data_IF_482522820531
#
_entry.id   IF_482522820531
#
_cell.length_a   1.000
_cell.length_b   1.000
_cell.length_c   1.000
_cell.angle_alpha   90.00
_cell.angle_beta   90.00
_cell.angle_gamma   90.00
#
_symmetry.space_group_name_H-M   'P 1'
#
loop_
_entity.id
_entity.type
_entity.pdbx_description
1 polymer ?
#
# COMPACT_ATOMS: atom_id res chain seq x y z
N UNK A 1 11.52 1.65 -2.63
CA UNK A 1 11.97 1.00 -3.37
C UNK A 1 11.40 -0.34 -2.68
N UNK A 2 11.39 -0.74 -1.50
CA UNK A 2 10.54 -1.58 -0.37
C UNK A 2 9.00 -1.43 -0.71
N UNK A 3 8.43 -0.30 -0.97
CA UNK A 3 7.01 -0.44 -0.84
C UNK A 3 6.49 -1.07 -2.00
N UNK A 4 5.32 -2.56 -1.75
CA UNK A 4 4.63 -3.37 -2.15
C UNK A 4 4.42 -2.64 -3.63
N UNK A 5 3.87 -1.26 -3.39
CA UNK A 5 2.55 -1.11 -4.55
C UNK A 5 3.73 -0.65 -5.95
N UNK A 6 5.04 -0.46 -5.45
CA UNK A 6 5.98 -0.86 -7.23
C UNK A 6 6.45 -1.72 -7.53
N UNK A 7 5.63 -3.17 -7.50
CA UNK A 7 5.32 -4.61 -7.62
C UNK A 7 5.72 -4.38 -9.60
N UNK A 8 6.81 -5.40 -10.02
CA UNK A 8 6.41 -5.06 -11.04
C UNK A 8 6.76 -3.52 -12.50
N UNK A 9 6.98 -2.51 -11.71
CA UNK A 9 7.46 -1.20 -12.06
C UNK A 9 9.50 -1.02 -11.80
N UNK A 10 9.70 -0.58 -13.05
CA UNK A 10 11.10 0.19 -13.55
C UNK A 10 10.87 1.45 -12.57
N UNK A 11 11.88 2.02 -11.71
CA UNK A 11 11.55 3.28 -10.93
C UNK A 11 12.24 4.32 -11.14
N UNK A 12 12.43 5.08 -12.57
CA UNK A 12 13.16 6.43 -12.53
C UNK A 12 12.75 7.63 -11.57
N UNK A 13 14.25 7.54 -10.85
CA UNK A 13 14.20 8.86 -10.47
C UNK A 13 14.68 10.21 -10.48
N UNK A 14 13.93 11.10 -10.09
CA UNK A 14 14.44 12.27 -11.10
C UNK A 14 15.32 13.16 -9.78
N UNK A 15 15.37 12.80 -8.89
CA UNK A 15 16.73 13.51 -7.93
C UNK A 15 18.07 13.23 -8.64
N UNK A 16 18.87 14.12 -8.78
CA UNK A 16 20.16 14.39 -9.68
C UNK A 16 21.20 13.28 -9.27
N UNK A 17 21.50 13.32 -7.68
CA UNK A 17 22.20 12.16 -6.94
C UNK A 17 21.47 11.03 -5.95
N UNK A 18 21.41 10.05 -6.47
CA UNK A 18 20.54 8.86 -5.31
C UNK A 18 21.67 7.85 -4.68
N UNK A 19 21.33 7.83 -3.64
CA UNK A 19 22.46 6.79 -3.12
C UNK A 19 23.54 7.17 -2.15
N UNK A 20 23.76 8.57 -1.97
CA UNK A 20 24.66 9.15 -1.11
C UNK A 20 24.28 9.26 0.49
N UNK A 21 23.20 8.63 0.95
CA UNK A 21 22.47 8.14 2.09
C UNK A 21 22.86 6.66 2.53
N UNK A 22 23.44 5.81 1.43
CA UNK A 22 23.31 4.34 1.71
C UNK A 22 21.98 3.59 2.09
N UNK A 23 22.21 2.21 2.27
CA UNK A 23 21.20 1.23 2.54
C UNK A 23 20.91 1.31 4.15
N UNK A 24 20.43 1.13 4.83
CA UNK A 24 20.40 0.87 6.37
C UNK A 24 20.14 -0.59 6.50
N UNK A 25 20.23 -1.47 8.01
CA UNK A 25 20.28 -2.37 8.19
C UNK A 25 19.03 -2.79 8.47
N UNK A 26 18.29 -4.23 8.38
CA UNK A 26 17.05 -4.77 8.55
C UNK A 26 16.66 -4.80 9.95
N UNK A 27 17.23 -3.97 10.45
CA UNK A 27 17.01 -3.48 12.11
C UNK A 27 15.43 -3.47 12.41
N UNK A 28 15.00 -4.41 13.35
CA UNK A 28 13.52 -4.12 13.81
C UNK A 28 13.26 -3.32 14.91
N UNK A 29 11.93 -2.56 14.60
CA UNK A 29 11.29 -2.01 16.14
C UNK A 29 10.53 -2.68 17.12
N UNK A 30 10.57 -2.33 18.10
CA UNK A 30 8.93 -3.48 19.17
C UNK A 30 8.62 -3.69 18.84
N UNK A 31 7.86 -3.74 18.05
CA UNK A 31 6.94 -4.75 17.27
C UNK A 31 7.37 -5.65 16.37
N UNK A 32 8.68 -5.59 16.23
CA UNK A 32 9.07 -6.75 15.29
C UNK A 32 8.68 -6.62 13.85
N UNK A 33 8.50 -4.94 13.41
CA UNK A 33 8.56 -4.51 11.78
C UNK A 33 10.00 -3.88 12.03
N UNK A 34 10.07 -3.97 10.36
CA UNK A 34 11.46 -3.12 9.77
C UNK A 34 11.41 -1.66 9.91
N UNK A 35 12.74 -1.06 10.86
CA UNK A 35 12.28 -0.18 11.17
C UNK A 35 12.55 0.96 9.72
N UNK A 36 13.39 0.28 9.25
CA UNK A 36 13.92 1.58 7.64
C UNK A 36 13.11 1.38 6.79
N UNK A 37 12.51 0.34 6.59
CA UNK A 37 12.01 -0.56 5.16
C UNK A 37 10.35 -0.73 5.31
N UNK A 38 9.77 -0.46 4.04
CA UNK A 38 8.39 -0.68 4.12
C UNK A 38 7.85 -2.72 3.49
N UNK A 39 9.24 -3.03 3.25
CA UNK A 39 8.41 -4.39 3.20
C UNK A 39 10.03 -5.21 2.86
N UNK A 40 10.08 -6.71 3.63
CA UNK A 40 11.37 -6.87 3.78
C UNK A 40 12.86 -6.93 2.29
N UNK A 41 11.97 -6.77 0.36
CA UNK A 41 12.48 -6.53 -0.16
C UNK A 41 12.35 -5.81 -1.05
N UNK A 42 13.21 -5.37 -1.80
CA UNK A 42 13.14 -4.07 -3.41
C UNK A 42 12.06 -5.12 -3.90
N UNK A 43 10.88 -4.30 -3.91
CA UNK A 43 9.86 -4.78 -4.63
C UNK A 43 9.43 -4.11 -6.15
N UNK A 44 10.20 -3.29 -6.40
CA UNK A 44 10.66 -2.47 -7.86
C UNK A 44 11.14 -3.84 -8.75
N UNK A 45 10.71 -3.71 -10.03
CA UNK A 45 11.78 -4.54 -11.19
C UNK A 45 12.86 -4.37 -11.58
N UNK A 46 13.36 -2.72 -11.86
CA UNK A 46 14.54 -2.33 -11.97
C UNK A 46 14.58 -0.56 -11.56
N UNK A 47 16.22 -0.11 -11.35
CA UNK A 47 16.07 0.90 -11.29
C UNK A 47 17.13 1.94 -12.01
N UNK A 48 16.46 2.73 -12.33
CA UNK A 48 16.95 3.83 -13.31
C UNK A 48 17.12 5.31 -12.87
N UNK A 49 18.51 5.57 -12.89
CA UNK A 49 18.86 6.75 -12.07
C UNK A 49 19.37 7.80 -12.58
N UNK A 50 19.99 9.26 -12.84
CA UNK A 50 20.58 9.98 -13.31
C UNK A 50 22.36 9.49 -13.01
N UNK A 51 22.46 10.24 -11.45
CA UNK A 51 23.50 9.88 -10.88
C UNK A 51 23.44 9.24 -10.14
N UNK A 52 24.75 8.36 -9.61
CA UNK A 52 24.64 7.54 -8.38
C UNK A 52 26.20 7.45 -7.65
N UNK A 53 25.50 7.82 -5.95
CA UNK A 53 26.73 7.93 -4.93
C UNK A 53 27.50 6.55 -4.85
N UNK A 54 29.29 6.68 -5.37
CA UNK A 54 29.62 5.35 -5.20
C UNK A 54 29.72 5.44 -3.33
N UNK A 55 30.32 6.24 -2.83
CA UNK A 55 30.19 6.21 -1.74
C UNK A 55 28.65 6.63 -0.57
N UNK A 56 28.69 6.57 0.67
CA UNK A 56 27.81 6.97 1.55
C UNK A 56 28.48 7.22 2.81
N UNK A 57 27.51 8.15 3.75
CA UNK A 57 28.02 8.58 4.73
C UNK A 57 27.00 8.71 6.20
N UNK A 58 25.23 8.28 5.46
CA UNK A 58 24.36 7.93 6.49
C UNK A 58 24.63 7.00 8.09
N UNK A 59 24.61 7.65 9.11
CA UNK A 59 24.78 7.02 10.68
C UNK A 59 24.30 5.42 10.58
N UNK A 60 23.14 5.35 9.62
CA UNK A 60 22.27 4.00 9.75
C UNK A 60 22.68 3.04 8.92
N UNK A 61 23.66 3.12 7.56
CA UNK A 61 23.94 2.59 6.57
C UNK A 61 24.53 1.58 6.51
N UNK A 62 24.44 0.41 5.84
CA UNK A 62 25.81 -0.85 6.26
C UNK A 62 26.30 -1.23 5.22
N UNK A 63 25.56 -0.83 3.93
CA UNK A 63 25.57 -0.83 2.39
C UNK A 63 25.57 0.01 1.47
N UNK A 64 25.93 0.25 -0.14
CA UNK A 64 25.86 1.04 -1.07
C UNK A 64 24.26 0.81 -1.88
N UNK A 65 23.53 1.91 -2.49
CA UNK A 65 22.59 1.10 -3.03
C UNK A 65 22.85 0.03 -4.28
N UNK A 66 24.20 0.35 -4.31
CA UNK A 66 24.67 -0.86 -6.15
C UNK A 66 24.33 -1.90 -5.17
N UNK A 67 25.16 -2.56 -4.11
CA UNK A 67 25.63 -3.55 -3.15
C UNK A 67 23.90 -3.59 -3.11
N UNK A 68 23.61 -3.36 -2.18
CA UNK A 68 21.46 -3.67 -1.67
C UNK A 68 21.19 -4.26 -3.74
N UNK A 69 21.05 -3.21 -4.49
CA UNK A 69 20.44 -3.92 -5.82
C UNK A 69 20.77 -5.39 -6.75
N UNK A 70 22.37 -5.24 -6.10
CA UNK A 70 22.85 -6.57 -6.78
C UNK A 70 22.69 -7.94 -5.53
N UNK A 71 22.56 -7.35 -4.26
CA UNK A 71 22.22 -8.85 -3.40
C UNK A 71 20.54 -9.25 -3.62
N UNK A 72 20.04 -8.20 -3.88
CA UNK A 72 18.46 -8.50 -3.96
C UNK A 72 18.15 -9.08 -5.78
N UNK A 73 19.49 -8.90 -6.71
CA UNK A 73 19.15 -9.37 -7.74
C UNK A 73 18.37 -8.04 -8.92
N UNK A 74 18.40 -7.12 -8.47
CA UNK A 74 17.44 -5.70 -8.94
C UNK A 74 18.22 -5.25 -10.12
N UNK A 75 18.07 -5.37 -11.23
CA UNK A 75 19.03 -4.27 -12.61
C UNK A 75 18.71 -3.19 -12.25
N UNK A 76 19.97 -2.41 -11.94
CA UNK A 76 19.76 -0.40 -11.92
C UNK A 76 20.86 -0.32 -13.05
N UNK A 77 20.70 0.60 -13.79
CA UNK A 77 21.58 1.67 -14.40
C UNK A 77 21.29 2.85 -14.01
N UNK A 78 22.62 3.99 -14.52
CA UNK A 78 22.87 5.25 -13.81
C UNK A 78 23.28 5.67 -15.52
N UNK A 79 23.86 7.31 -15.45
CA UNK A 79 24.16 7.68 -16.33
C UNK A 79 22.90 8.15 -17.74
N UNK A 80 21.69 7.63 -17.18
CA UNK A 80 20.44 8.09 -17.97
C UNK A 80 19.83 9.86 -17.41
N UNK A 81 19.70 10.58 -19.09
CA UNK A 81 18.42 11.68 -18.72
C UNK A 81 17.05 11.25 -18.03
N UNK A 82 17.05 11.44 -16.62
CA UNK A 82 15.83 11.11 -16.03
C UNK A 82 14.96 11.87 -16.36
N UNK A 83 14.55 12.95 -16.27
CA UNK A 83 14.27 14.34 -17.01
C UNK A 83 13.65 14.13 -18.08
N UNK A 84 14.52 13.54 -19.07
CA UNK A 84 14.01 13.50 -20.27
C UNK A 84 12.78 12.22 -20.54
N UNK A 85 13.06 11.15 -19.82
CA UNK A 85 12.66 9.94 -19.57
C UNK A 85 11.06 10.02 -18.93
N UNK A 86 10.97 10.91 -17.73
CA UNK A 86 9.85 11.35 -17.29
C UNK A 86 8.63 12.34 -18.14
N UNK A 87 9.63 13.29 -18.69
CA UNK A 87 9.23 14.60 -19.79
C UNK A 87 8.17 13.32 -20.65
N UNK A 88 8.71 12.55 -21.49
CA UNK A 88 8.27 11.23 -22.62
C UNK A 88 7.00 10.91 -21.51
N UNK A 89 7.19 10.40 -20.51
CA UNK A 89 5.77 9.47 -20.03
C UNK A 89 4.90 10.26 -19.32
N UNK A 90 5.40 11.80 -19.37
CA UNK A 90 4.13 12.42 -19.26
C UNK A 90 3.22 12.32 -20.07
N UNK A 91 4.03 13.21 -21.19
CA UNK A 91 3.23 12.95 -22.74
C UNK A 91 2.42 11.58 -23.28
N UNK A 92 2.75 10.40 -23.07
CA UNK A 92 2.66 9.21 -23.60
C UNK A 92 1.74 8.17 -22.29
N UNK A 93 1.86 8.36 -21.37
CA UNK A 93 1.55 7.68 -20.38
C UNK A 93 2.21 7.08 -19.96
N UNK A 94 1.80 6.10 -18.86
CA UNK A 94 2.68 4.89 -18.26
C UNK A 94 3.00 3.73 -19.22
N UNK A 95 3.93 3.53 -19.59
CA UNK A 95 4.55 2.36 -20.60
C UNK A 95 4.86 1.48 -20.45
N UNK A 96 5.05 0.29 -20.64
CA UNK A 96 5.95 -0.81 -20.87
C UNK A 96 7.37 -0.32 -21.21
N UNK A 97 8.57 -1.12 -20.28
CA UNK A 97 9.92 -1.04 -20.66
C UNK A 97 10.19 -2.27 -20.13
N UNK A 98 11.65 -2.43 -20.71
CA UNK A 98 12.66 -3.65 -20.32
C UNK A 98 13.93 -3.20 -19.82
N UNK A 99 14.66 -3.59 -19.05
CA UNK A 99 16.27 -3.15 -18.96
C UNK A 99 16.85 -4.40 -19.20
N UNK A 100 18.06 -4.48 -20.51
CA UNK A 100 18.41 -5.11 -20.82
C UNK A 100 19.79 -4.85 -20.54
N UNK A 101 20.80 -5.65 -20.09
CA UNK A 101 22.35 -6.17 -20.09
C UNK A 101 23.23 -6.74 -20.70
N UNK A 102 23.98 -6.17 -21.38
CA UNK A 102 25.14 -6.77 -22.32
C UNK A 102 25.01 -6.50 -23.95
N UNK A 103 25.63 -7.27 -24.89
CA UNK A 103 25.45 -6.72 -26.19
C UNK A 103 24.62 -8.26 -26.85
N UNK A 104 23.71 -8.73 -26.19
CA UNK A 104 22.51 -10.02 -26.75
C UNK A 104 21.22 -9.15 -26.56
N UNK A 105 21.10 -8.24 -27.22
CA UNK A 105 19.69 -7.10 -27.39
C UNK A 105 19.62 -7.55 -29.07
N UNK A 106 19.22 -8.50 -29.08
CA UNK A 106 18.49 -8.42 -30.87
C UNK A 106 17.05 -8.50 -30.93
N UNK A 107 17.07 -7.43 -31.82
CA UNK A 107 15.76 -6.36 -31.97
C UNK A 107 14.92 -7.42 -32.89
N UNK A 108 15.58 -8.39 -33.34
CA UNK A 108 14.50 -9.25 -34.30
C UNK A 108 14.27 -10.49 -32.93
N UNK A 109 14.30 -10.79 -32.23
CA UNK A 109 14.07 -11.76 -30.90
C UNK A 109 13.25 -10.88 -29.73
N UNK A 110 12.26 -10.43 -30.52
CA UNK A 110 11.24 -9.43 -29.95
C UNK A 110 10.15 -10.33 -29.09
N UNK A 111 10.45 -10.99 -28.01
CA UNK A 111 9.19 -12.12 -27.11
C UNK A 111 8.16 -10.98 -26.39
N UNK A 112 8.19 -9.43 -27.29
CA UNK A 112 7.13 -9.25 -26.64
C UNK A 112 7.59 -8.62 -25.11
N UNK A 113 6.59 -7.50 -24.82
CA UNK A 113 6.72 -6.69 -23.53
C UNK A 113 5.75 -7.71 -22.75
N UNK A 114 5.91 -8.25 -20.99
CA UNK A 114 5.14 -8.64 -20.16
C UNK A 114 4.61 -7.50 -19.50
N UNK A 115 2.93 -7.28 -19.79
CA UNK A 115 2.11 -6.45 -18.85
C UNK A 115 1.74 -6.78 -17.70
N UNK A 116 2.62 -6.01 -16.88
CA UNK A 116 2.06 -6.40 -15.28
C UNK A 116 1.09 -5.56 -15.15
N UNK A 117 -0.13 -4.94 -15.89
CA UNK A 117 -1.46 -4.91 -15.99
C UNK A 117 -2.04 -5.77 -16.01
N UNK A 118 -1.84 -6.35 -16.84
CA UNK A 118 -2.60 -7.91 -17.15
C UNK A 118 -2.72 -9.50 -15.95
N UNK A 119 -1.53 -8.61 -14.93
CA UNK A 119 -1.32 -9.43 -13.68
C UNK A 119 -2.03 -9.14 -12.31
N UNK A 120 -2.71 -10.43 -11.67
CA UNK A 120 -2.92 -9.84 -10.01
C UNK A 120 -1.34 -10.01 -9.36
N UNK A 121 -1.34 -8.77 -9.53
CA UNK A 121 0.06 -8.42 -8.52
C UNK A 121 -0.06 -8.13 -7.19
N UNK A 122 -1.06 -8.51 -6.61
CA UNK A 122 -1.36 -8.32 -5.33
C UNK A 122 -1.41 -9.53 -4.65
N UNK A 123 -1.45 -10.54 -5.51
CA UNK A 123 -1.53 -11.82 -5.21
C UNK A 123 0.15 -12.12 -4.93
N UNK A 124 0.83 -11.79 -5.51
CA UNK A 124 2.57 -11.52 -5.11
C UNK A 124 3.20 -11.27 -4.20
N UNK A 125 2.48 -10.07 -3.61
CA UNK A 125 3.03 -9.29 -2.47
C UNK A 125 2.01 -9.56 -1.23
N UNK A 126 1.11 -10.31 -1.53
CA UNK A 126 -0.08 -10.28 0.00
C UNK A 126 0.69 -11.45 0.88
N UNK A 127 0.98 -12.02 2.07
CA UNK A 127 1.07 -12.83 2.53
C UNK A 127 0.33 -13.77 2.40
N UNK A 128 0.91 -15.30 2.59
CA UNK A 128 0.30 -16.56 2.40
C UNK A 128 -0.82 -16.98 3.58
N UNK A 129 -0.15 -16.58 4.87
CA UNK A 129 -1.08 -17.15 5.85
C UNK A 129 -1.20 -16.04 6.74
N UNK A 130 -2.33 -16.15 7.24
CA UNK A 130 -2.57 -15.05 8.62
C UNK A 130 -1.52 -14.54 9.86
N UNK A 131 -0.89 -13.82 10.34
CA UNK A 131 0.40 -13.30 11.30
C UNK A 131 -0.34 -12.23 12.16
N UNK A 132 0.07 -12.20 13.37
CA UNK A 132 -0.05 -11.03 14.16
C UNK A 132 0.88 -9.97 14.77
N UNK A 133 0.60 -9.03 14.17
CA UNK A 133 1.57 -7.83 14.92
C UNK A 133 0.56 -7.25 16.36
N UNK A 134 1.34 -7.62 17.52
CA UNK A 134 0.96 -7.90 19.14
C UNK A 134 1.43 -6.05 19.06
N UNK A 135 0.24 -5.23 19.87
CA UNK A 135 1.03 -4.33 20.71
C UNK A 135 0.72 -4.32 22.10
N UNK A 136 1.53 -4.35 23.20
CA UNK A 136 1.74 -4.39 24.81
C UNK A 136 0.16 -3.65 24.96
N UNK A 137 -0.54 -4.29 25.63
CA UNK A 137 -1.93 -3.60 26.21
C UNK A 137 -2.92 -3.06 25.54
N UNK A 138 -2.78 -3.59 24.11
CA UNK A 138 -3.88 -3.45 23.34
C UNK A 138 -5.10 -3.39 23.28
N UNK A 139 -6.04 -2.46 23.16
CA UNK A 139 -7.53 -2.07 24.24
C UNK A 139 -8.51 -2.97 22.78
N UNK A 140 -7.47 -2.75 21.18
CA UNK A 140 -8.58 -3.08 20.20
C UNK A 140 -7.63 -4.12 19.66
N UNK A 141 -8.31 -4.68 18.57
CA UNK A 141 -7.72 -5.72 18.07
C UNK A 141 -8.26 -5.31 16.25
N UNK A 142 -7.32 -5.18 14.84
CA UNK A 142 -7.86 -5.21 14.00
C UNK A 142 -7.75 -6.27 13.44
N UNK A 143 -8.71 -6.76 12.08
CA UNK A 143 -8.30 -7.38 10.94
C UNK A 143 -7.53 -6.43 10.12
N UNK A 144 -6.78 -6.75 9.47
CA UNK A 144 -5.90 -5.59 8.18
C UNK A 144 -5.80 -6.92 6.89
N UNK A 145 -6.33 -6.67 6.08
CA UNK A 145 -6.07 -7.45 4.36
C UNK A 145 -4.93 -6.85 4.07
N UNK A 146 -4.38 -7.81 3.66
CA UNK A 146 -2.77 -7.68 2.91
C UNK A 146 -2.58 -7.42 1.51
N UNK A 147 -3.33 -6.32 0.80
CA UNK A 147 -2.97 -6.26 -0.51
C UNK A 147 -1.42 -6.28 -1.05
N UNK A 148 -0.76 -5.94 -0.20
CA UNK A 148 0.59 -5.16 -0.46
C UNK A 148 0.69 -4.36 0.76
N UNK A 149 0.81 -4.90 2.35
CA UNK A 149 0.64 -3.41 3.20
C UNK A 149 2.25 -3.21 3.36
N UNK A 150 2.77 -1.81 3.51
CA UNK A 150 3.28 -1.36 4.15
C UNK A 150 3.73 -1.33 5.35
N UNK A 151 5.45 -1.95 5.85
CA UNK A 151 5.04 -1.81 7.37
C UNK A 151 5.06 -0.67 8.18
N UNK A 152 4.68 0.74 7.92
CA UNK A 152 4.27 1.55 8.17
C UNK A 152 2.77 2.12 8.54
N UNK A 153 2.04 1.05 8.07
CA UNK A 153 0.46 1.19 7.83
C UNK A 153 0.70 0.32 9.26
N UNK A 154 1.29 -0.75 9.20
CA UNK A 154 0.93 -1.39 10.34
C UNK A 154 1.72 -1.02 11.64
N UNK A 155 2.65 -0.37 11.76
CA UNK A 155 3.15 0.70 12.95
C UNK A 155 2.34 1.77 13.59
N UNK A 156 1.73 2.37 12.27
CA UNK A 156 1.00 3.00 12.60
C UNK A 156 -0.56 2.75 13.44
N UNK A 157 -0.77 1.18 13.48
CA UNK A 157 -2.23 1.18 14.46
C UNK A 157 -1.52 0.82 15.43
N UNK A 158 -0.36 -0.41 15.79
CA UNK A 158 -0.09 -1.07 17.16
C UNK A 158 0.61 0.14 17.92
N UNK A 159 1.90 1.69 16.95
CA UNK A 159 1.83 2.71 18.21
C UNK A 159 0.49 3.38 18.77
N UNK A 160 -0.29 3.20 18.09
CA UNK A 160 -1.82 3.73 18.81
C UNK A 160 -2.48 2.84 19.49
N UNK A 161 -1.79 1.42 20.18
CA UNK A 161 -2.50 0.59 20.89
C UNK A 161 -3.92 -0.49 20.12
N UNK A 162 -3.37 -0.54 19.15
CA UNK A 162 -4.20 -1.57 18.29
C UNK A 162 -3.33 -3.10 18.16
N UNK A 163 -3.29 -4.24 18.39
CA UNK A 163 -2.94 -5.13 17.64
C UNK A 163 -3.58 -5.56 16.35
N UNK A 164 -3.20 -6.12 15.45
CA UNK A 164 -3.34 -6.20 13.82
C UNK A 164 -3.32 -7.58 13.86
N UNK A 165 -4.10 -8.41 12.85
CA UNK A 165 -4.35 -10.14 12.30
C UNK A 165 -4.18 -9.19 11.00
N UNK A 166 -3.34 -9.62 10.38
CA UNK A 166 -2.87 -9.62 8.71
C UNK A 166 -3.36 -10.97 8.24
N UNK A 167 -4.39 -10.66 7.60
CA UNK A 167 -5.26 -11.64 6.80
C UNK A 167 -4.50 -11.72 4.90
N UNK A 168 -3.83 -12.53 4.38
CA UNK A 168 -3.82 -12.49 2.85
C UNK A 168 -5.09 -11.68 2.54
N UNK A 169 -5.05 -10.75 1.03
CA UNK A 169 -6.37 -10.05 0.72
C UNK A 169 -7.16 -11.04 0.24
N UNK A 170 -6.97 -12.35 -0.03
CA UNK A 170 -8.54 -13.01 -0.85
C UNK A 170 -9.08 -13.36 0.42
N UNK A 171 -8.76 -13.24 1.64
CA UNK A 171 -9.32 -13.69 2.99
C UNK A 171 -11.11 -13.80 3.36
N UNK A 172 -11.71 -14.67 3.51
CA UNK A 172 -13.09 -14.51 3.96
C UNK A 172 -13.12 -13.58 4.87
N UNK A 173 -13.15 -12.18 5.02
CA UNK A 173 -13.28 -11.54 6.28
C UNK A 173 -14.27 -11.30 6.64
N UNK A 174 -15.29 -11.59 6.01
CA UNK A 174 -16.71 -11.46 6.28
C UNK A 174 -17.59 -12.95 7.63
N UNK A 175 -16.59 -13.77 6.80
CA UNK A 175 -16.70 -14.51 8.33
C UNK A 175 -16.13 -14.83 9.69
N UNK A 176 -14.90 -14.02 9.59
CA UNK A 176 -14.29 -13.79 11.00
C UNK A 176 -14.43 -12.37 11.44
N UNK A 177 -15.20 -11.20 10.60
CA UNK A 177 -15.14 -9.98 11.35
C UNK A 177 -15.24 -9.67 12.73
N UNK A 178 -16.53 -10.70 13.38
CA UNK A 178 -17.23 -10.66 14.42
C UNK A 178 -15.98 -10.51 15.32
N UNK A 179 -14.95 -11.11 15.44
CA UNK A 179 -14.19 -11.86 16.05
C UNK A 179 -13.10 -10.25 16.16
N UNK A 180 -13.59 -9.53 15.67
CA UNK A 180 -12.22 -7.69 15.67
C UNK A 180 -13.39 -7.09 15.81
N UNK A 181 -12.29 -5.81 16.11
CA UNK A 181 -13.17 -4.21 16.80
C UNK A 181 -13.26 -3.53 15.03
N UNK A 182 -12.47 -4.05 14.09
CA UNK A 182 -12.04 -2.84 13.28
C UNK A 182 -11.56 -3.68 11.74
N UNK A 183 -11.65 -3.99 10.81
CA UNK A 183 -11.41 -3.72 9.87
C UNK A 183 -10.76 -2.77 8.54
N UNK A 184 -9.52 -3.14 8.17
CA UNK A 184 -8.26 -2.07 7.98
C UNK A 184 -7.85 -3.14 6.07
N UNK A 185 -8.15 -2.18 5.09
CA UNK A 185 -7.84 -2.45 3.46
C UNK A 185 -6.38 -1.67 3.43
N UNK A 186 -5.19 -2.58 3.17
CA UNK A 186 -3.91 -1.68 3.06
C UNK A 186 -3.63 -1.45 1.56
N UNK A 187 -2.61 -0.44 1.12
CA UNK A 187 -2.32 -0.53 0.26
C UNK A 187 -2.17 -1.49 -0.98
N UNK A 188 -1.57 -1.31 -1.80
CA UNK A 188 -1.22 -2.54 -2.78
C UNK A 188 -0.85 -1.94 -4.24
N UNK A 189 -0.03 -2.55 -5.03
CA UNK A 189 0.42 -2.80 -6.40
C UNK A 189 -1.17 -3.20 -7.45
N UNK A 190 -1.36 -2.90 -9.06
CA UNK A 190 -2.05 -3.28 -9.84
C UNK A 190 -2.91 -2.35 -10.15
N UNK A 191 -4.29 -3.44 -10.35
CA UNK A 191 -5.53 -2.74 -11.15
C UNK A 191 -6.04 -3.89 -9.91
N UNK A 192 -7.06 -2.65 -9.33
CA UNK A 192 -7.85 -3.55 -8.28
C UNK A 192 -8.80 -4.26 -8.84
N UNK A 193 -9.26 -4.20 -10.35
CA UNK A 193 -10.12 -5.03 -11.16
C UNK A 193 -9.98 -6.39 -11.15
N UNK A 194 -8.45 -6.78 -10.76
CA UNK A 194 -7.92 -8.11 -10.22
C UNK A 194 -8.56 -8.92 -8.93
N UNK A 195 -8.86 -7.82 -8.24
CA UNK A 195 -8.72 -8.55 -6.95
C UNK A 195 -10.51 -8.63 -6.64
N UNK A 196 -10.79 -9.66 -7.41
CA UNK A 196 -12.77 -9.62 -7.56
C UNK A 196 -12.88 -10.80 -6.15
N UNK A 197 -12.06 -11.33 -5.77
CA UNK A 197 -12.52 -12.41 -3.90
C UNK A 197 -12.49 -11.22 -3.25
N UNK A 198 -11.35 -10.52 -3.34
CA UNK A 198 -11.57 -9.08 -1.79
C UNK A 198 -12.80 -8.48 -2.03
N UNK A 199 -12.79 -7.66 -3.42
CA UNK A 199 -14.15 -7.00 -3.66
C UNK A 199 -15.63 -7.36 -3.18
N UNK A 200 -15.74 -8.88 -3.56
CA UNK A 200 -16.48 -9.74 -2.74
C UNK A 200 -16.42 -10.06 -1.63
N UNK A 201 -15.73 -10.43 -0.51
CA UNK A 201 -15.73 -10.27 0.63
C UNK A 201 -16.31 -8.59 1.12
N UNK A 202 -15.32 -7.88 0.69
CA UNK A 202 -15.97 -6.18 1.11
C UNK A 202 -17.49 -6.15 0.96
N UNK A 203 -17.95 -6.39 0.16
CA UNK A 203 -19.47 -6.49 -0.41
C UNK A 203 -20.18 -7.05 0.75
N UNK A 204 -20.01 -8.63 1.03
CA UNK A 204 -20.39 -8.76 2.14
C UNK A 204 -20.02 -8.32 3.32
N UNK A 205 -18.97 -8.17 4.01
CA UNK A 205 -19.34 -7.50 5.13
C UNK A 205 -19.49 -6.47 5.06
N UNK A 206 -20.35 -5.38 4.29
CA UNK A 206 -20.43 -4.00 4.77
C UNK A 206 -22.11 -4.36 4.50
N UNK A 207 -22.28 -5.52 3.94
CA UNK A 207 -24.10 -6.39 4.01
C UNK A 207 -24.20 -6.66 5.07
N UNK A 208 -23.02 -7.51 6.33
CA UNK A 208 -23.36 -8.21 7.31
C UNK A 208 -23.37 -7.86 8.78
N UNK A 209 -22.29 -6.53 8.52
CA UNK A 209 -21.58 -6.33 9.51
C UNK A 209 -21.84 -4.45 9.57
N UNK A 210 -21.57 -4.06 10.90
CA UNK A 210 -21.72 -2.55 11.17
C UNK A 210 -20.15 -2.24 11.14
N UNK A 211 -19.02 -2.96 11.16
CA UNK A 211 -17.78 -2.71 12.06
C UNK A 211 -17.30 -1.68 11.31
N UNK A 212 -16.48 -0.59 12.27
CA UNK A 212 -15.57 0.06 11.24
C UNK A 212 -14.46 -0.49 10.41
N UNK A 213 -14.51 0.45 9.17
CA UNK A 213 -13.74 0.09 7.84
C UNK A 213 -13.01 0.96 7.33
N UNK A 214 -11.26 1.39 7.43
CA UNK A 214 -10.82 1.99 6.45
C UNK A 214 -9.70 1.38 5.47
N UNK A 215 -9.84 2.29 4.34
CA UNK A 215 -8.79 1.45 3.38
C UNK A 215 -8.18 2.74 3.07
N UNK A 216 -7.08 2.35 2.61
CA UNK A 216 -5.34 3.21 1.76
C UNK A 216 -5.17 2.87 0.73
N UNK A 217 -5.38 3.54 -0.22
CA UNK A 217 -4.86 3.77 -1.71
C UNK A 217 -5.52 2.70 -2.43
N UNK A 218 -4.78 1.45 -2.50
CA UNK A 218 -5.15 0.37 -3.56
C UNK A 218 -7.00 -0.21 -2.70
N UNK A 219 -6.86 -0.52 -0.80
CA UNK A 219 -8.04 -0.64 0.14
C UNK A 219 -9.11 0.73 -0.07
N UNK A 220 -8.79 1.91 -0.41
CA UNK A 220 -10.20 2.95 -1.46
C UNK A 220 -10.46 2.05 -2.12
N UNK A 221 -9.97 1.90 -3.26
CA UNK A 221 -10.58 1.19 -4.56
C UNK A 221 -10.93 0.35 -4.55
N UNK A 222 -10.44 -0.87 -3.89
CA UNK A 222 -11.50 -2.33 -3.61
C UNK A 222 -12.73 -2.22 -2.53
N UNK A 223 -12.62 -1.28 -1.84
CA UNK A 223 -13.83 -0.31 -0.99
C UNK A 223 -14.77 0.36 -2.19
N UNK A 224 -14.44 0.73 -3.11
CA UNK A 224 -15.26 1.55 -3.88
C UNK A 224 -15.84 0.72 -4.41
N UNK A 225 -15.17 -0.49 -5.70
CA UNK A 225 -15.26 -1.28 -6.20
C UNK A 225 -16.56 -2.13 -4.78
N UNK A 226 -16.43 -2.65 -4.11
CA UNK A 226 -17.43 -3.37 -3.79
C UNK A 226 -18.68 -3.12 -3.01
N UNK A 227 -18.61 -1.41 -3.13
CA UNK A 227 -19.97 -0.57 -3.43
C UNK A 227 -20.97 -0.24 -4.49
N UNK A 228 -19.98 -0.82 -5.74
CA UNK A 228 -20.78 -0.65 -7.24
C UNK A 228 -19.80 0.29 -7.54
N UNK A 229 -19.65 1.16 -7.47
CA UNK A 229 -18.43 2.19 -8.13
C UNK A 229 -17.83 1.34 -9.14
N UNK A 230 -16.84 2.55 -9.91
CA UNK A 230 -16.04 2.37 -10.67
C UNK A 230 -14.62 2.60 -10.26
N UNK A 231 -13.33 2.17 -10.84
CA UNK A 231 -12.45 3.34 -11.14
C UNK A 231 -11.69 3.41 -12.44
N UNK A 232 -11.29 4.10 -12.68
CA UNK A 232 -10.42 4.96 -13.54
C UNK A 232 -8.82 4.46 -13.81
N UNK A 233 -8.59 4.35 -15.23
CA UNK A 233 -6.93 3.96 -15.21
C UNK A 233 -6.52 6.03 -15.68
N UNK A 234 -5.58 6.28 -14.73
CA UNK A 234 -5.04 7.41 -15.14
C UNK A 234 -3.91 7.37 -16.16
N UNK A 235 -3.62 8.54 -16.53
CA UNK A 235 -2.40 8.67 -18.20
C UNK A 235 -1.44 8.16 -17.37
N UNK A 236 -1.28 9.12 -16.40
CA UNK A 236 0.43 8.91 -15.89
C UNK A 236 -0.06 8.44 -14.44
N UNK A 237 -0.39 8.66 -13.67
CA UNK A 237 -0.92 8.41 -11.99
C UNK A 237 -0.24 9.69 -11.40
N UNK A 238 -0.50 9.20 -9.83
CA UNK A 238 0.46 10.20 -8.99
C UNK A 238 1.26 10.03 -8.15
N UNK A 239 2.39 10.75 -7.85
CA UNK A 239 3.48 10.01 -8.12
C UNK A 239 4.42 10.98 -7.46
N UNK A 240 4.00 11.75 -6.17
CA UNK A 240 4.54 12.73 -5.18
C UNK A 240 4.48 12.40 -3.85
N UNK A 241 5.22 13.71 -3.05
CA UNK A 241 5.33 13.48 -1.67
C UNK A 241 4.59 14.95 -1.24
N UNK A 242 4.14 15.76 -2.45
CA UNK A 242 3.64 17.01 -2.12
C UNK A 242 2.45 17.33 -2.68
N UNK A 243 1.06 16.23 -3.03
CA UNK A 243 0.38 16.77 -3.44
C UNK A 243 -0.97 16.94 -2.52
N UNK A 244 -1.85 18.34 -2.51
CA UNK A 244 -2.90 18.93 -1.87
C UNK A 244 -3.86 17.88 -2.37
N UNK A 245 -4.59 17.54 -0.64
CA UNK A 245 -5.89 16.80 -1.16
C UNK A 245 -6.86 17.64 -0.29
N UNK A 246 -7.90 18.36 -0.68
CA UNK A 246 -8.88 18.93 0.15
C UNK A 246 -9.77 18.05 1.11
N UNK A 247 -10.14 18.11 2.14
CA UNK A 247 -11.33 17.81 3.06
C UNK A 247 -12.17 18.01 2.72
N UNK A 248 -13.01 17.68 2.22
CA UNK A 248 -14.41 18.47 1.77
C UNK A 248 -15.56 18.30 3.13
N UNK A 249 -15.16 17.61 4.27
CA UNK A 249 -15.98 17.82 5.75
C UNK A 249 -15.29 18.93 5.84
N UNK A 250 -14.40 19.35 6.00
CA UNK A 250 -13.69 20.74 6.90
C UNK A 250 -13.74 22.15 6.04
N UNK A 251 -12.98 21.29 4.61
CA UNK A 251 -12.56 22.81 4.01
C UNK A 251 -11.16 23.00 3.83
N UNK A 252 -10.22 22.18 4.53
CA UNK A 252 -8.53 22.49 4.86
C UNK A 252 -7.92 21.05 3.91
N UNK A 253 -6.48 22.03 3.30
CA UNK A 253 -6.10 21.20 2.66
C UNK A 253 -4.73 21.04 3.31
N UNK A 254 -4.95 19.64 2.79
CA UNK A 254 -3.56 18.49 3.36
C UNK A 254 -2.47 18.29 2.36
N UNK A 255 -1.35 18.52 2.43
CA UNK A 255 -0.61 17.63 1.82
C UNK A 255 0.08 16.09 1.86
N UNK A 256 -0.24 15.86 0.74
CA UNK A 256 0.02 14.40 0.74
C UNK A 256 1.03 13.26 0.21
N UNK A 257 0.97 12.35 0.32
CA UNK A 257 2.00 11.67 -0.14
C UNK A 257 0.97 10.48 -1.07
N UNK A 258 1.42 10.54 -1.94
CA UNK A 258 0.44 9.64 -3.46
C UNK A 258 1.73 8.64 -4.06
N UNK A 259 1.06 7.66 -4.45
CA UNK A 259 1.61 6.72 -5.22
C UNK A 259 0.15 5.36 -5.90
N UNK A 260 -0.54 6.12 -7.14
CA UNK A 260 -1.33 5.54 -7.82
C UNK A 260 -1.51 5.78 -8.89
N UNK A 261 -1.57 4.50 -9.63
CA UNK A 261 -2.03 4.82 -11.06
C UNK A 261 -3.55 4.80 -11.43
N UNK A 262 -4.79 4.64 -10.77
CA UNK A 262 -5.70 4.24 -10.69
C UNK A 262 -6.62 5.34 -9.72
N UNK A 263 -7.82 5.78 -9.92
CA UNK A 263 -8.77 6.40 -8.95
C UNK A 263 -10.13 6.17 -9.51
N UNK A 264 -10.86 6.91 -7.99
CA UNK A 264 -12.38 6.20 -7.64
C UNK A 264 -12.88 7.24 -8.99
N UNK A 265 -13.82 6.80 -9.83
CA UNK A 265 -14.83 7.72 -10.33
C UNK A 265 -15.70 8.08 -8.99
N UNK A 266 -15.75 8.90 -8.91
CA UNK A 266 -16.72 9.56 -7.72
C UNK A 266 -18.02 9.93 -8.67
N UNK A 267 -18.75 9.80 -9.55
CA UNK A 267 -19.72 9.96 -10.04
C UNK A 267 -20.37 8.77 -10.11
N UNK A 268 -19.86 7.77 -10.09
CA UNK A 268 -20.13 6.51 -9.81
C UNK A 268 -20.83 6.19 -7.89
N UNK A 269 -20.15 6.66 -7.24
CA UNK A 269 -20.55 6.23 -5.93
C UNK A 269 -21.85 6.51 -5.36
N UNK A 270 -22.63 5.26 -4.65
CA UNK A 270 -24.37 4.87 -4.75
C UNK A 270 -24.07 6.40 -3.43
N UNK A 271 -25.65 6.56 -3.37
CA UNK A 271 -25.95 7.89 -2.66
C UNK A 271 -25.82 7.64 -1.24
N UNK A 272 -25.55 6.55 -0.41
CA UNK A 272 -25.11 6.57 0.86
C UNK A 272 -23.43 6.74 0.63
N UNK A 273 -23.02 6.57 -0.02
CA UNK A 273 -21.45 7.56 -0.30
C UNK A 273 -20.93 9.08 -0.03
N UNK A 274 -20.26 9.77 0.17
CA UNK A 274 -19.56 11.27 -0.63
C UNK A 274 -18.24 10.86 -0.47
N UNK A 275 -17.89 11.73 -1.66
CA UNK A 275 -16.49 11.80 -1.57
C UNK A 275 -16.24 12.77 -0.58
N UNK A 276 -15.03 12.14 0.32
CA UNK A 276 -14.33 12.74 1.18
C UNK A 276 -13.38 14.03 1.02
N UNK A 277 -12.29 13.48 0.18
CA UNK A 277 -10.90 14.15 -0.30
C UNK A 277 -10.90 14.19 -2.16
N UNK A 278 -10.96 15.75 -1.95
CA UNK A 278 -10.26 16.09 -3.66
C UNK A 278 -9.01 16.39 -3.97
N UNK A 279 -8.83 16.02 -5.13
CA UNK A 279 -7.20 16.36 -5.25
C UNK A 279 -7.55 18.04 -5.93
N UNK A 280 -6.38 18.71 -5.71
CA UNK A 280 -6.30 20.28 -6.08
C UNK A 280 -5.88 20.58 -7.15
N UNK A 281 -5.19 19.25 -8.04
CA UNK A 281 -3.95 20.02 -9.36
C UNK A 281 -4.89 18.93 -10.11
N UNK A 282 -5.66 18.33 -10.33
CA UNK A 282 -6.20 16.87 -10.98
C UNK A 282 -7.76 16.99 -10.77
N UNK A 283 -7.93 17.21 -9.92
CA UNK A 283 -9.63 17.08 -9.49
C UNK A 283 -10.45 15.61 -9.32
N UNK A 284 -9.15 14.35 -9.27
CA UNK A 284 -9.48 12.87 -8.83
C UNK A 284 -10.17 12.55 -7.71
N UNK A 285 -10.52 11.80 -7.25
CA UNK A 285 -10.80 11.75 -6.36
C UNK A 285 -10.11 10.87 -5.29
N UNK A 286 -9.73 11.76 -3.74
CA UNK A 286 -8.88 11.02 -2.95
C UNK A 286 -9.21 10.36 -1.65
N UNK A 287 -10.66 10.19 -1.75
CA UNK A 287 -11.38 9.59 -0.80
C UNK A 287 -12.56 9.53 -0.47
N UNK A 288 -13.30 8.23 0.18
CA UNK A 288 -14.63 8.72 -0.10
C UNK A 288 -15.00 8.19 1.45
N UNK A 289 -16.48 8.66 2.01
CA UNK A 289 -16.82 8.12 3.56
C UNK A 289 -18.72 7.87 2.98
N UNK A 290 -18.62 6.86 4.08
CA UNK A 290 -20.39 6.39 4.28
C UNK A 290 -21.00 7.61 4.88
N UNK A 291 -22.27 7.80 4.89
CA UNK A 291 -22.87 8.90 5.53
C UNK A 291 -23.26 8.72 6.60
N UNK A 292 -23.30 7.79 7.23
CA UNK A 292 -23.76 7.24 8.56
C UNK A 292 -23.38 5.87 9.32
N UNK A 293 -22.27 5.19 8.60
CA UNK A 293 -21.45 4.35 8.99
C UNK A 293 -20.38 4.79 9.18
N UNK A 294 -19.25 4.01 10.20
CA UNK A 294 -17.95 4.72 10.11
C UNK A 294 -17.01 3.56 9.14
N UNK A 295 -17.22 3.94 7.93
CA UNK A 295 -16.45 3.52 6.96
C UNK A 295 -16.24 4.90 6.02
N UNK A 296 -14.34 5.00 5.58
CA UNK A 296 -14.13 5.87 4.96
C UNK A 296 -12.63 5.39 4.17
N UNK A 297 -12.14 5.86 3.55
CA UNK A 297 -10.75 5.38 3.04
C UNK A 297 -10.19 6.86 2.30
N UNK A 298 -9.18 6.60 1.81
CA UNK A 298 -8.13 7.92 1.39
C UNK A 298 -7.55 7.28 0.14
N UNK A 299 -7.29 7.93 -1.19
CA UNK A 299 -6.30 7.65 -2.32
C UNK A 299 -5.16 7.65 -1.63
N UNK A 300 -4.46 9.16 -0.91
CA UNK A 300 -3.15 9.32 -0.72
C UNK A 300 -2.89 8.08 0.48
N UNK A 301 -1.66 7.99 1.15
CA UNK A 301 -0.62 7.48 2.27
C UNK A 301 -0.84 8.17 3.78
N UNK A 302 -1.75 8.25 4.58
CA UNK A 302 -1.59 8.67 5.66
C UNK A 302 -0.05 8.66 6.28
N UNK A 303 0.54 7.27 6.57
CA UNK A 303 0.94 6.59 6.69
C UNK A 303 2.50 7.37 6.93
N UNK A 304 2.81 7.85 5.45
CA UNK A 304 3.57 8.84 4.91
C UNK A 304 4.56 9.04 4.78
N UNK A 305 5.38 7.75 5.44
CA UNK A 305 6.82 7.54 5.60
C UNK A 305 7.89 7.90 4.60
N UNK A 306 8.62 8.87 4.68
CA UNK A 306 9.31 9.85 4.14
C UNK A 306 8.68 11.26 3.55
N UNK A 307 7.34 11.41 3.30
CA UNK A 307 6.65 12.65 3.29
C UNK A 307 5.90 13.10 4.52
N UNK A 308 4.74 14.17 3.92
CA UNK A 308 4.22 15.33 5.31
C UNK A 308 3.15 14.22 5.69
N UNK A 309 3.36 14.50 6.85
CA UNK A 309 2.57 13.60 8.63
C UNK A 309 1.27 14.69 8.80
N UNK A 310 0.83 15.17 7.88
CA UNK A 310 -0.50 16.15 7.72
C UNK A 310 -1.86 15.29 8.20
N UNK A 311 -2.02 14.16 7.15
CA UNK A 311 -2.87 13.36 7.55
C UNK A 311 -3.09 11.95 8.27
N UNK A 312 -1.85 11.68 9.11
CA UNK A 312 -1.72 10.79 10.35
C UNK A 312 -2.60 10.85 11.33
N UNK A 313 -3.32 12.03 11.43
CA UNK A 313 -4.65 11.84 12.07
C UNK A 313 -5.95 10.63 12.20
N UNK A 314 -5.93 10.54 10.18
CA UNK A 314 -6.68 9.52 10.08
C UNK A 314 -7.03 8.15 10.72
N UNK A 315 -5.68 8.03 11.19
CA UNK A 315 -5.21 6.65 11.97
C UNK A 315 -6.25 6.93 13.50
N UNK A 316 -5.81 8.10 14.02
CA UNK A 316 -6.12 8.05 14.77
C UNK A 316 -7.67 8.06 14.84
N UNK A 317 -8.88 8.94 14.39
CA UNK A 317 -9.74 8.84 13.71
C UNK A 317 -10.78 7.54 13.04
N UNK A 318 -9.54 6.35 12.84
CA UNK A 318 -10.36 5.58 12.58
C UNK A 318 -10.46 4.41 13.74
N UNK A 319 -9.51 4.57 14.78
CA UNK A 319 -9.04 4.48 16.19
C UNK A 319 -10.34 4.63 17.24
N UNK A 320 -10.67 5.77 17.14
CA UNK A 320 -12.36 6.19 17.79
C UNK A 320 -13.24 5.55 17.03
N UNK A 321 -13.52 5.54 15.67
CA UNK A 321 -14.92 5.09 15.32
C UNK A 321 -14.79 3.46 15.67
N UNK A 322 -13.67 3.08 16.12
CA UNK A 322 -13.53 1.39 16.45
C UNK A 322 -13.51 0.99 18.21
N UNK A 323 -13.27 2.75 18.89
CA UNK A 323 -13.69 3.03 20.09
C UNK A 323 -15.09 2.98 20.59
N UNK A 324 -15.65 3.60 19.88
CA UNK A 324 -17.28 3.97 19.85
C UNK A 324 -18.33 3.43 19.20
N UNK A 325 -17.50 2.07 18.56
CA UNK A 325 -18.00 0.90 17.98
C UNK A 325 -18.23 -0.15 18.73
N UNK A 326 -17.20 -0.65 19.62
CA UNK A 326 -17.25 -1.04 20.87
C UNK A 326 -17.86 -0.68 22.00
N UNK A 327 -17.94 0.40 22.37
CA UNK A 327 -18.81 0.84 23.16
C UNK A 327 -19.92 0.43 23.44
N UNK A 328 -20.54 0.89 22.19
CA UNK A 328 -22.33 0.46 21.48
C UNK A 328 -22.11 -0.96 21.68
N UNK A 329 -21.36 -2.03 21.55
CA UNK A 329 -21.16 -3.21 21.64
C UNK A 329 -21.05 -4.05 22.70
N UNK A 330 -20.43 -3.56 23.46
CA UNK A 330 -19.96 -3.83 25.28
C UNK A 330 -20.98 -4.26 25.53
N UNK A 331 -22.15 -4.12 25.67
CA UNK A 331 -23.03 -4.89 26.50
C UNK A 331 -23.66 -6.56 26.18
N UNK A 332 -23.17 -6.79 25.33
CA UNK A 332 -23.46 -8.19 24.94
C UNK A 332 -22.03 -9.17 24.50
N UNK A 333 -20.51 -8.79 25.00
CA UNK A 333 -20.02 -9.83 24.40
C UNK A 333 -19.21 -10.40 25.55
N UNK A 334 -18.93 -11.98 25.28
CA UNK A 334 -18.12 -12.30 26.31
C UNK A 334 -17.02 -11.77 25.72
N UNK A 335 -15.38 -11.49 27.10
CA UNK A 335 -14.25 -10.68 26.52
C UNK A 335 -13.06 -12.69 26.36
N UNK A 336 -13.60 -13.29 26.30
CA UNK A 336 -12.66 -14.20 25.60
C UNK A 336 -12.29 -14.33 24.42
N UNK A 337 -10.76 -14.63 24.23
CA UNK A 337 -10.63 -15.03 23.04
C UNK A 337 -11.08 -16.01 22.41
N UNK A 338 -11.75 -16.09 20.95
CA UNK A 338 -12.11 -17.52 20.45
C UNK A 338 -11.05 -18.32 20.21
N UNK A 339 -11.46 -19.80 20.05
CA UNK A 339 -10.26 -20.65 20.25
C UNK A 339 -9.60 -20.14 18.35
N UNK A 340 -10.01 -19.84 17.63
CA UNK A 340 -10.03 -19.08 15.98
C UNK A 340 -8.83 -17.76 16.40
N UNK A 341 -9.21 -17.30 16.97
CA UNK A 341 -8.06 -16.18 18.03
C UNK A 341 -6.93 -16.37 18.19
N UNK A 342 -7.04 -17.31 19.25
CA UNK A 342 -5.56 -18.02 19.65
C UNK A 342 -5.06 -18.99 18.46
N UNK A 343 -5.87 -19.34 17.68
CA UNK A 343 -4.68 -20.47 16.64
C UNK A 343 -4.06 -19.62 15.78
N UNK A 344 -4.23 -18.33 15.28
CA UNK A 344 -3.96 -17.25 14.71
C UNK A 344 -2.64 -16.21 15.64
N UNK A 345 -2.91 -16.14 16.63
CA UNK A 345 -1.92 -15.74 17.56
C UNK A 345 -0.20 -16.69 17.71
N UNK A 346 -0.99 -18.03 17.74
CA UNK A 346 0.44 -18.67 17.65
C UNK A 346 1.01 -18.91 16.04
N UNK A 347 0.83 -18.17 15.21
CA UNK A 347 1.08 -18.47 13.82
C UNK A 347 2.44 -17.05 13.71
N UNK A 348 3.29 -17.77 13.09
CA UNK A 348 4.72 -16.68 12.66
C UNK A 348 4.07 -16.46 11.10
N UNK A 349 4.94 -15.08 10.74
CA UNK A 349 4.65 -14.40 9.40
C UNK A 349 5.56 -15.26 8.44
N UNK A 350 4.88 -16.07 7.59
CA UNK A 350 4.95 -16.59 6.31
C UNK A 350 4.84 -15.86 5.18
N UNK A 351 6.08 -15.82 5.01
CA UNK A 351 7.06 -14.57 3.40
C UNK A 351 6.25 -14.60 2.37
N UNK A 352 6.43 -12.83 2.51
CA UNK A 352 6.02 -12.50 0.90
C UNK A 352 7.28 -12.50 0.04
N UNK A 353 6.84 -13.42 -0.93
CA UNK A 353 7.61 -13.83 -1.92
C UNK A 353 8.87 -12.27 -2.23
N UNK A 354 10.10 -12.75 -2.63
CA UNK A 354 10.98 -11.79 -2.74
C UNK A 354 10.75 -10.98 -4.36
N UNK A 355 11.39 -10.16 -5.21
CA UNK A 355 11.26 -9.67 -6.38
C UNK A 355 11.46 -10.52 -7.34
N UNK A 356 10.51 -11.00 -8.07
CA UNK A 356 11.20 -11.77 -9.15
C UNK A 356 12.44 -10.93 -9.69
N UNK A 357 13.55 -11.82 -9.64
CA UNK A 357 14.25 -11.64 -10.43
C UNK A 357 13.87 -12.24 -11.49
N UNK A 358 14.89 -11.59 -13.05
CA UNK A 358 14.53 -12.50 -14.17
C UNK A 358 14.84 -14.33 -13.71
N UNK A 359 13.98 -15.00 -14.37
CA UNK A 359 13.36 -16.12 -13.74
C UNK A 359 14.74 -16.36 -14.80
N UNK A 360 15.39 -17.76 -13.63
CA UNK A 360 16.36 -18.44 -13.84
C UNK A 360 15.51 -19.06 -15.21
N UNK A 361 16.45 -18.96 -16.37
CA UNK A 361 16.26 -19.12 -18.02
C UNK A 361 16.25 -20.94 -17.53
#
# INVERSE_FOLDING_TARGET
MTDPSYRGQILVFTQPLIGNYGVPSNERDNWNLLKYFESPHIQCAGVVVSDVALNYSHWTAVESLGEWCAREGVPAISGVDTRAIVTYLREQGSSLARISIGDEYDADEDEGFIDPGQINLVKRVSTKAPFVVESPGAEYHVALLDCGVKENILRSLVSRGASVTVFPYNYPIHKVSQHYDGVFISNGPGDPTHCQETVYNLARLMETSSIPIMGICLGHQLLALAVGARTIKLKYGNRAHNIPALDLTTGQCHITSQNHGYAVDASTLPSEFKEYFVNLNDGSNEGMMHKTRPIFSTQFHPEAKGGPMDSSYLFEQYLQNVSLAKQSQSVYKDNRPSQFMLDILSRERVGVEPSPLAGSG
#
